data_IF_016664495715
#
_entry.id   IF_016664495715
#
_cell.length_a   1.000
_cell.length_b   1.000
_cell.length_c   1.000
_cell.angle_alpha   90.00
_cell.angle_beta   90.00
_cell.angle_gamma   90.00
#
_symmetry.space_group_name_H-M   'P 1'
#
loop_
_entity.id
_entity.type
_entity.pdbx_description
1 polymer ?
2 polymer ?
3 polymer ?
4 non-polymer ?
5 water ?
#
# COMPACT_ATOMS: atom_id res chain seq x y z
N UNK A 1 16.03 -17.44 0.68
CA UNK A 1 17.02 -16.96 1.69
C UNK A 1 17.21 -15.44 1.69
N UNK A 2 16.72 -14.74 2.72
CA UNK A 2 15.79 -15.36 3.71
C UNK A 2 14.43 -15.74 3.12
N UNK A 3 13.50 -14.79 2.99
CA UNK A 3 12.42 -15.11 2.03
C UNK A 3 12.93 -15.15 0.59
N UNK A 4 12.31 -14.33 -0.24
CA UNK A 4 13.05 -13.93 -1.44
C UNK A 4 14.18 -12.94 -1.11
N UNK A 5 15.40 -13.49 -0.94
CA UNK A 5 16.59 -12.63 -0.70
C UNK A 5 16.78 -12.07 0.71
N UNK A 6 15.84 -11.18 1.03
CA UNK A 6 15.81 -10.61 2.37
C UNK A 6 14.80 -11.26 3.35
N UNK A 7 14.98 -11.22 4.68
CA UNK A 7 16.20 -11.04 5.53
C UNK A 7 16.50 -9.70 6.15
N UNK A 8 16.58 -8.73 5.27
CA UNK A 8 16.72 -7.34 5.72
C UNK A 8 15.44 -6.50 5.67
N UNK A 9 14.38 -7.21 5.28
CA UNK A 9 13.11 -6.52 5.13
C UNK A 9 12.68 -5.65 6.28
N UNK A 10 11.99 -4.59 5.92
CA UNK A 10 11.35 -3.85 6.99
C UNK A 10 12.22 -3.00 7.86
N UNK A 11 13.54 -3.03 7.60
CA UNK A 11 14.47 -2.08 8.22
C UNK A 11 14.95 -0.99 7.27
N UNK A 12 14.52 0.22 7.57
CA UNK A 12 14.76 1.33 6.62
C UNK A 12 16.18 1.91 6.71
N UNK A 13 16.86 2.02 5.57
CA UNK A 13 18.23 2.55 5.58
C UNK A 13 18.35 3.84 6.29
N UNK A 14 17.40 4.74 6.07
CA UNK A 14 17.54 6.07 6.71
C UNK A 14 16.99 6.21 8.12
N UNK A 15 16.40 5.12 8.60
CA UNK A 15 15.81 5.26 9.93
C UNK A 15 16.32 4.16 10.83
N UNK A 16 15.66 3.00 10.83
CA UNK A 16 16.12 1.88 11.68
C UNK A 16 17.57 1.50 11.61
N UNK A 17 18.09 1.38 10.39
CA UNK A 17 19.53 1.15 10.28
C UNK A 17 20.49 2.16 10.93
N UNK A 18 20.03 3.41 11.08
CA UNK A 18 20.85 4.46 11.70
C UNK A 18 20.37 4.80 13.08
N UNK A 19 19.50 3.94 13.58
CA UNK A 19 18.76 4.24 14.83
C UNK A 19 18.09 5.63 14.90
N UNK A 20 17.53 6.04 13.76
CA UNK A 20 16.71 7.25 13.81
C UNK A 20 15.21 6.97 13.70
N UNK A 21 14.40 7.70 14.42
CA UNK A 21 12.96 7.47 14.34
C UNK A 21 12.30 8.46 13.42
N UNK A 22 11.27 8.02 12.70
CA UNK A 22 10.49 9.06 12.04
C UNK A 22 9.56 9.83 12.93
N UNK A 23 9.03 10.89 12.37
CA UNK A 23 8.28 11.83 13.23
C UNK A 23 6.90 11.45 13.78
N UNK A 24 6.35 10.38 13.26
CA UNK A 24 5.13 9.90 13.92
C UNK A 24 5.15 8.43 14.27
N UNK A 25 6.29 7.76 14.20
CA UNK A 25 6.14 6.33 14.47
C UNK A 25 5.84 5.99 15.93
N UNK A 26 6.16 6.91 16.84
CA UNK A 26 5.75 6.74 18.23
C UNK A 26 4.23 6.58 18.45
N UNK A 27 3.47 7.38 17.69
CA UNK A 27 2.02 7.19 17.66
C UNK A 27 1.55 5.73 17.42
N UNK A 28 2.21 5.07 16.48
CA UNK A 28 1.96 3.64 16.30
C UNK A 28 2.31 2.79 17.51
N UNK A 29 3.53 2.91 17.99
CA UNK A 29 3.95 2.04 19.09
C UNK A 29 3.20 2.29 20.40
N UNK A 30 2.82 3.54 20.58
CA UNK A 30 1.97 3.88 21.72
C UNK A 30 0.59 3.29 21.69
N UNK A 31 0.15 3.00 20.50
CA UNK A 31 -1.13 2.31 20.42
C UNK A 31 -1.11 0.79 20.66
N UNK A 32 0.09 0.21 20.74
CA UNK A 32 0.16 -1.25 20.89
C UNK A 32 0.18 -1.65 22.36
N UNK A 33 -0.96 -1.34 23.03
CA UNK A 33 -1.11 -1.25 24.51
C UNK A 33 -0.02 -0.46 25.27
N UNK A 34 0.35 0.65 24.60
CA UNK A 34 1.66 1.36 24.59
C UNK A 34 2.97 0.54 24.68
N UNK A 35 2.99 -0.32 25.70
CA UNK A 35 4.06 -1.32 25.82
C UNK A 35 4.60 -1.58 27.22
N UNK A 36 4.94 -0.47 27.84
CA UNK A 36 5.47 -0.36 29.18
C UNK A 36 5.12 1.05 29.66
N UNK B 1 -4.47 10.70 -0.22
CA UNK B 1 -4.71 10.59 1.22
C UNK B 1 -5.29 11.87 1.78
N UNK B 2 -6.37 11.69 2.51
CA UNK B 2 -7.07 12.82 3.15
C UNK B 2 -6.68 12.98 4.60
N UNK B 3 -6.35 14.22 4.95
CA UNK B 3 -5.86 14.60 6.29
C UNK B 3 -4.54 14.02 6.77
N UNK B 4 -3.69 13.67 5.81
CA UNK B 4 -2.40 13.21 6.30
C UNK B 4 -1.34 14.26 6.16
N UNK B 5 -0.14 13.78 6.07
CA UNK B 5 0.92 14.78 5.91
C UNK B 5 2.02 14.34 4.99
N UNK B 6 2.92 15.27 4.69
CA UNK B 6 4.03 14.93 3.80
C UNK B 6 4.93 13.92 4.42
N UNK B 7 5.24 12.91 3.68
CA UNK B 7 6.20 11.93 4.20
C UNK B 7 7.62 12.49 4.36
N UNK B 8 8.39 12.00 5.33
CA UNK B 8 9.85 12.21 5.30
C UNK B 8 10.56 11.52 4.15
N UNK B 9 11.71 11.99 3.76
CA UNK B 9 12.41 11.22 2.73
C UNK B 9 12.92 9.88 3.24
N UNK B 10 12.69 8.85 2.46
CA UNK B 10 13.01 7.48 2.87
C UNK B 10 12.15 6.82 3.97
N UNK B 11 11.07 7.49 4.37
CA UNK B 11 10.16 6.96 5.39
C UNK B 11 9.42 5.69 4.99
N UNK B 12 9.29 5.50 3.69
CA UNK B 12 8.50 4.40 3.15
C UNK B 12 9.10 3.81 1.86
N UNK B 13 10.29 3.20 2.02
CA UNK B 13 11.09 2.90 0.82
C UNK B 13 10.62 1.69 0.01
N UNK B 14 9.54 1.08 0.49
CA UNK B 14 8.86 0.02 -0.27
C UNK B 14 7.70 0.56 -1.08
N UNK B 15 7.40 1.83 -0.97
CA UNK B 15 6.24 2.31 -1.72
C UNK B 15 6.52 2.34 -3.19
N UNK B 16 5.58 1.82 -3.94
CA UNK B 16 5.74 1.78 -5.39
C UNK B 16 4.63 2.57 -6.08
N UNK B 17 4.97 3.23 -7.20
CA UNK B 17 3.93 3.90 -7.99
C UNK B 17 3.65 3.09 -9.22
N UNK B 18 2.36 2.84 -9.41
CA UNK B 18 1.91 2.14 -10.63
C UNK B 18 1.51 3.17 -11.71
N UNK B 19 2.19 3.09 -12.84
CA UNK B 19 2.11 4.27 -13.71
C UNK B 19 1.75 3.83 -15.10
N UNK B 20 0.68 4.36 -15.66
CA UNK B 20 0.60 3.95 -17.05
C UNK B 20 1.35 4.78 -18.09
N UNK B 21 1.73 4.02 -19.13
CA UNK B 21 2.52 4.56 -20.24
C UNK B 21 1.80 5.58 -21.10
N UNK B 22 0.61 5.23 -21.50
CA UNK B 22 -0.12 6.19 -22.36
C UNK B 22 -1.64 6.14 -22.23
N UNK B 23 -2.26 7.26 -21.76
CA UNK B 23 -1.56 8.47 -21.33
C UNK B 23 -0.79 8.28 -20.03
N UNK B 24 0.37 8.93 -19.97
CA UNK B 24 1.14 8.83 -18.73
C UNK B 24 0.33 9.26 -17.50
N UNK B 25 -0.01 8.27 -16.69
CA UNK B 25 -0.70 8.64 -15.44
C UNK B 25 -0.52 7.70 -14.25
N UNK B 26 -0.68 8.26 -13.06
CA UNK B 26 -0.74 7.42 -11.86
C UNK B 26 -2.05 6.63 -11.80
N UNK B 27 -1.87 5.30 -11.79
CA UNK B 27 -3.00 4.35 -11.61
C UNK B 27 -3.38 4.03 -10.16
N UNK B 28 -2.32 3.73 -9.40
CA UNK B 28 -2.46 3.13 -8.07
C UNK B 28 -1.14 3.12 -7.34
N UNK B 29 -1.23 2.85 -6.03
CA UNK B 29 -0.02 2.49 -5.27
C UNK B 29 0.30 1.01 -5.33
N UNK B 30 1.41 0.69 -4.73
CA UNK B 30 1.85 -0.70 -4.67
C UNK B 30 2.97 -0.78 -3.65
N UNK B 31 3.48 -2.00 -3.44
CA UNK B 31 4.61 -2.18 -2.54
C UNK B 31 5.68 -3.16 -3.00
N UNK B 32 6.90 -2.87 -2.57
CA UNK B 32 8.02 -3.73 -2.92
C UNK B 32 8.26 -4.77 -1.83
N UNK B 33 8.08 -6.03 -2.22
CA UNK B 33 8.26 -7.14 -1.24
C UNK B 33 9.55 -8.04 -1.40
N UNK B 34 10.20 -7.96 -2.57
CA UNK B 34 11.61 -8.38 -2.69
C UNK B 34 12.29 -7.66 -3.84
N UNK B 35 13.48 -8.07 -4.31
CA UNK B 35 14.06 -7.34 -5.49
C UNK B 35 13.37 -7.45 -6.84
N UNK B 36 12.50 -8.44 -6.92
CA UNK B 36 11.74 -8.44 -8.18
C UNK B 36 10.22 -8.63 -8.08
N UNK B 37 9.66 -8.44 -6.88
CA UNK B 37 8.20 -8.66 -6.73
C UNK B 37 7.53 -7.50 -6.13
N UNK B 38 6.43 -7.16 -6.77
CA UNK B 38 5.56 -6.09 -6.30
C UNK B 38 4.15 -6.57 -5.95
N UNK B 39 3.70 -6.06 -4.82
CA UNK B 39 2.32 -6.33 -4.36
C UNK B 39 1.38 -5.16 -4.56
N UNK B 40 0.19 -5.49 -5.07
CA UNK B 40 -0.87 -4.46 -5.25
C UNK B 40 -2.30 -5.06 -5.12
N UNK B 41 -3.27 -4.23 -5.32
CA UNK B 41 -4.65 -4.68 -5.39
C UNK B 41 -5.01 -5.08 -6.78
N UNK B 42 -5.68 -6.23 -6.88
CA UNK B 42 -6.15 -6.71 -8.20
C UNK B 42 -7.04 -5.75 -8.96
N UNK B 43 -7.81 -4.94 -8.23
CA UNK B 43 -8.66 -3.98 -8.93
C UNK B 43 -8.02 -2.81 -9.65
N UNK B 44 -6.76 -2.56 -9.27
CA UNK B 44 -5.89 -1.68 -10.06
C UNK B 44 -5.60 -2.16 -11.50
N UNK B 45 -5.72 -3.46 -11.72
CA UNK B 45 -5.44 -3.99 -13.04
C UNK B 45 -6.68 -4.41 -13.82
N UNK B 46 -7.60 -4.99 -13.07
CA UNK B 46 -8.70 -5.76 -13.65
C UNK B 46 -9.99 -5.41 -12.94
N UNK B 47 -10.77 -4.68 -13.70
CA UNK B 47 -12.07 -4.29 -13.21
C UNK B 47 -13.10 -4.12 -14.32
N UNK B 48 -13.65 -5.28 -14.75
CA UNK B 48 -14.61 -5.27 -15.89
C UNK B 48 -15.80 -4.28 -15.86
N UNK B 49 -16.48 -4.07 -14.72
CA UNK B 49 -17.51 -3.04 -14.77
C UNK B 49 -17.12 -1.73 -15.40
N UNK B 50 -15.83 -1.40 -15.27
CA UNK B 50 -15.28 -0.14 -15.80
C UNK B 50 -14.37 -0.30 -16.99
N UNK B 51 -14.53 -1.42 -17.66
CA UNK B 51 -13.61 -1.78 -18.74
C UNK B 51 -12.13 -1.67 -18.49
N UNK B 52 -11.76 -1.92 -17.24
CA UNK B 52 -10.32 -1.96 -16.93
C UNK B 52 -9.73 -3.33 -16.99
N UNK B 53 -8.71 -3.42 -17.82
CA UNK B 53 -7.98 -4.68 -17.97
C UNK B 53 -6.54 -4.48 -18.43
N UNK B 54 -5.68 -4.11 -17.49
CA UNK B 54 -4.28 -3.87 -17.82
C UNK B 54 -3.42 -5.08 -17.96
N UNK B 55 -2.69 -5.07 -19.06
CA UNK B 55 -1.60 -6.03 -19.12
C UNK B 55 -0.21 -5.47 -18.84
N UNK B 56 0.75 -6.39 -18.84
CA UNK B 56 2.14 -6.02 -18.49
C UNK B 56 2.73 -4.85 -19.25
N UNK B 57 2.51 -4.93 -20.54
CA UNK B 57 2.99 -3.82 -21.36
C UNK B 57 2.27 -2.51 -21.32
N UNK B 58 1.17 -2.50 -20.58
CA UNK B 58 0.48 -1.22 -20.42
C UNK B 58 1.09 -0.34 -19.34
N UNK B 59 1.97 -0.99 -18.57
CA UNK B 59 2.32 -0.42 -17.26
C UNK B 59 3.81 -0.20 -17.00
N UNK B 60 4.08 0.88 -16.28
CA UNK B 60 5.36 0.89 -15.56
C UNK B 60 5.29 0.91 -14.03
N UNK B 61 6.25 0.24 -13.44
CA UNK B 61 6.41 0.45 -11.99
C UNK B 61 7.51 1.45 -11.61
N UNK B 62 7.16 2.44 -10.82
CA UNK B 62 8.24 3.33 -10.39
C UNK B 62 8.55 3.29 -8.90
N UNK B 63 9.80 2.97 -8.61
CA UNK B 63 10.23 2.77 -7.22
C UNK B 63 11.26 3.80 -6.69
N UNK B 64 11.22 4.23 -5.43
CA UNK B 64 12.23 5.18 -4.94
C UNK B 64 11.79 6.62 -4.87
N UNK B 65 10.51 6.82 -5.19
CA UNK B 65 9.93 8.17 -5.34
C UNK B 65 9.42 8.87 -4.10
N UNK B 66 9.43 10.19 -4.26
CA UNK B 66 8.90 11.06 -3.21
C UNK B 66 7.88 12.03 -3.82
N UNK B 67 8.42 12.84 -4.71
CA UNK B 67 7.56 13.67 -5.58
C UNK B 67 6.61 12.84 -6.46
N UNK B 68 5.34 13.22 -6.50
CA UNK B 68 4.41 12.60 -7.45
C UNK B 68 4.71 12.72 -8.97
N UNK B 69 4.99 13.97 -9.38
CA UNK B 69 5.09 14.21 -10.84
C UNK B 69 6.47 14.33 -11.48
N UNK B 70 7.47 14.65 -10.67
CA UNK B 70 8.86 14.80 -11.14
C UNK B 70 9.47 13.46 -11.59
N UNK B 71 10.25 13.50 -12.66
CA UNK B 71 11.15 12.38 -12.87
C UNK B 71 12.38 12.46 -11.96
N UNK B 72 12.40 11.65 -10.90
CA UNK B 72 13.46 11.84 -9.88
C UNK B 72 14.80 11.25 -10.23
N UNK B 73 15.51 12.06 -11.03
CA UNK B 73 16.63 11.58 -11.83
C UNK B 73 17.71 10.68 -11.24
N UNK B 74 18.36 11.00 -10.14
CA UNK B 74 19.21 9.80 -9.84
C UNK B 74 18.71 8.96 -8.65
N UNK B 75 17.40 8.99 -8.46
CA UNK B 75 16.79 8.44 -7.24
C UNK B 75 15.78 7.33 -7.50
N UNK B 76 14.76 7.69 -8.28
CA UNK B 76 13.85 6.63 -8.67
C UNK B 76 14.37 5.67 -9.72
N UNK B 77 13.83 4.47 -9.65
CA UNK B 77 14.05 3.52 -10.74
C UNK B 77 12.73 3.10 -11.34
N UNK B 78 12.81 2.97 -12.63
CA UNK B 78 11.66 2.52 -13.37
C UNK B 78 11.87 1.11 -13.85
N UNK B 79 10.83 0.35 -13.63
CA UNK B 79 10.91 -1.03 -14.08
C UNK B 79 9.72 -1.45 -14.89
N UNK B 80 10.01 -2.50 -15.63
CA UNK B 80 9.03 -3.11 -16.52
C UNK B 80 8.57 -4.40 -15.95
N UNK B 81 7.34 -4.74 -16.32
CA UNK B 81 6.72 -5.96 -15.79
C UNK B 81 6.90 -7.15 -16.66
N UNK B 82 7.43 -8.17 -16.03
CA UNK B 82 7.43 -9.44 -16.74
C UNK B 82 6.08 -10.16 -16.78
N UNK B 83 5.44 -10.17 -15.59
CA UNK B 83 4.19 -10.93 -15.45
C UNK B 83 3.30 -10.46 -14.32
N UNK B 84 2.02 -10.33 -14.62
CA UNK B 84 0.99 -10.07 -13.59
C UNK B 84 0.24 -11.33 -13.17
N UNK B 85 0.07 -11.46 -11.85
CA UNK B 85 -0.75 -12.56 -11.31
C UNK B 85 -1.85 -12.07 -10.43
N UNK B 86 -3.05 -12.28 -10.89
CA UNK B 86 -4.18 -11.93 -10.03
C UNK B 86 -4.69 -13.14 -9.24
N UNK B 87 -5.15 -12.95 -8.03
CA UNK B 87 -5.71 -14.13 -7.35
C UNK B 87 -6.85 -14.79 -8.15
N UNK B 88 -6.81 -16.10 -8.36
CA UNK B 88 -7.88 -16.74 -9.18
C UNK B 88 -9.30 -16.61 -8.62
N UNK B 89 -9.42 -16.43 -7.32
CA UNK B 89 -10.75 -16.09 -6.80
C UNK B 89 -11.04 -14.66 -6.38
N UNK B 90 -10.28 -13.66 -6.89
CA UNK B 90 -10.69 -12.24 -6.78
C UNK B 90 -12.15 -11.99 -7.22
N UNK B 91 -12.96 -11.51 -6.30
CA UNK B 91 -14.38 -11.32 -6.62
C UNK B 91 -14.72 -9.90 -7.04
N UNK B 92 -14.48 -9.66 -8.31
CA UNK B 92 -14.89 -8.32 -8.75
C UNK B 92 -16.37 -8.13 -8.99
N UNK B 93 -17.08 -9.24 -9.14
CA UNK B 93 -18.54 -9.07 -9.37
C UNK B 93 -19.30 -8.57 -8.20
N UNK B 94 -18.88 -9.06 -7.04
CA UNK B 94 -19.54 -8.55 -5.84
C UNK B 94 -18.82 -7.50 -4.95
N UNK B 95 -17.88 -7.99 -4.14
CA UNK B 95 -17.41 -7.11 -3.04
C UNK B 95 -15.90 -6.81 -2.97
N UNK B 96 -15.18 -7.12 -4.08
CA UNK B 96 -13.69 -7.03 -4.11
C UNK B 96 -12.97 -7.93 -3.10
N UNK B 97 -13.59 -9.08 -2.88
CA UNK B 97 -12.94 -10.12 -2.06
C UNK B 97 -11.73 -10.75 -2.71
N UNK B 98 -10.69 -10.91 -1.91
CA UNK B 98 -9.39 -11.33 -2.47
C UNK B 98 -8.79 -10.33 -3.47
N UNK B 99 -8.87 -9.07 -3.04
CA UNK B 99 -8.32 -7.98 -3.85
C UNK B 99 -6.78 -7.88 -3.76
N UNK B 100 -6.16 -8.75 -4.50
CA UNK B 100 -4.71 -8.87 -4.42
C UNK B 100 -4.14 -9.37 -5.74
N UNK B 101 -2.96 -8.82 -6.07
CA UNK B 101 -2.20 -9.19 -7.25
C UNK B 101 -0.73 -9.00 -7.01
N UNK B 102 0.00 -9.91 -7.62
CA UNK B 102 1.46 -9.85 -7.69
C UNK B 102 1.97 -9.50 -9.07
N UNK B 103 3.01 -8.68 -9.04
CA UNK B 103 3.70 -8.36 -10.29
C UNK B 103 5.19 -8.72 -10.27
N UNK B 104 5.60 -9.50 -11.27
CA UNK B 104 7.05 -9.84 -11.45
C UNK B 104 7.79 -8.86 -12.34
N UNK B 105 8.89 -8.30 -11.79
CA UNK B 105 9.62 -7.28 -12.55
C UNK B 105 10.51 -7.89 -13.57
N UNK B 106 10.69 -7.19 -14.66
CA UNK B 106 11.53 -7.78 -15.72
C UNK B 106 12.96 -8.11 -15.33
N UNK B 107 13.52 -7.19 -14.54
CA UNK B 107 14.86 -7.31 -13.90
C UNK B 107 14.83 -6.79 -12.46
N UNK B 108 15.63 -7.37 -11.58
CA UNK B 108 15.65 -6.93 -10.19
C UNK B 108 16.02 -5.48 -9.98
N UNK B 109 15.40 -4.85 -8.98
CA UNK B 109 15.90 -3.52 -8.61
C UNK B 109 17.04 -3.58 -7.63
N UNK B 110 17.91 -2.58 -7.74
CA UNK B 110 18.85 -2.48 -6.63
C UNK B 110 18.29 -1.64 -5.54
N UNK B 111 18.57 -2.15 -4.38
CA UNK B 111 18.22 -1.37 -3.21
C UNK B 111 19.18 -0.23 -2.93
N UNK B 112 18.63 0.72 -2.20
CA UNK B 112 19.36 1.95 -1.93
C UNK B 112 18.78 2.56 -0.66
N UNK B 113 19.19 3.78 -0.33
CA UNK B 113 18.53 4.46 0.78
C UNK B 113 17.05 4.71 0.62
N UNK B 114 16.61 4.70 -0.66
CA UNK B 114 15.22 5.09 -1.00
C UNK B 114 14.31 3.93 -1.43
N UNK B 115 14.97 2.79 -1.56
CA UNK B 115 14.40 1.57 -2.14
C UNK B 115 14.76 0.34 -1.30
N UNK B 116 13.74 -0.21 -0.64
CA UNK B 116 13.97 -1.28 0.35
C UNK B 116 12.64 -2.03 0.58
N UNK B 117 12.63 -3.38 0.58
CA UNK B 117 11.36 -4.09 0.71
C UNK B 117 10.74 -4.16 2.10
N UNK B 118 9.46 -4.25 2.09
CA UNK B 118 8.78 -4.38 3.39
C UNK B 118 8.69 -5.88 3.72
N UNK B 119 8.52 -6.20 4.99
CA UNK B 119 8.25 -7.60 5.29
C UNK B 119 6.76 -7.96 5.21
N UNK B 120 6.50 -9.22 4.90
CA UNK B 120 5.14 -9.77 5.04
C UNK B 120 4.92 -10.52 6.32
N UNK B 121 3.73 -10.42 6.92
CA UNK B 121 3.58 -10.98 8.26
C UNK B 121 3.55 -12.53 8.26
N UNK B 122 4.07 -13.04 9.36
CA UNK B 122 3.85 -14.44 9.71
C UNK B 122 2.63 -14.61 10.62
N UNK B 123 2.18 -15.83 10.90
CA UNK B 123 1.01 -15.94 11.80
C UNK B 123 1.02 -15.24 13.17
N UNK B 124 2.12 -15.41 13.88
CA UNK B 124 2.15 -14.74 15.18
C UNK B 124 2.25 -13.21 15.16
N UNK B 125 2.92 -12.74 14.10
CA UNK B 125 2.85 -11.27 13.91
C UNK B 125 1.46 -10.80 13.56
N UNK B 126 0.82 -11.43 12.60
CA UNK B 126 -0.57 -11.04 12.40
C UNK B 126 -1.48 -11.07 13.61
N UNK B 127 -1.38 -12.19 14.34
CA UNK B 127 -2.13 -12.33 15.62
C UNK B 127 -1.90 -11.32 16.74
N UNK B 128 -0.64 -11.04 17.01
CA UNK B 128 -0.38 -9.88 17.89
C UNK B 128 -0.82 -8.51 17.45
N UNK B 129 -0.61 -8.22 16.17
CA UNK B 129 -0.72 -6.80 15.87
C UNK B 129 -2.04 -6.45 15.29
N UNK B 130 -2.65 -7.45 14.65
CA UNK B 130 -3.93 -7.11 14.03
C UNK B 130 -5.11 -7.09 15.00
N UNK B 131 -5.12 -6.02 15.75
CA UNK B 131 -6.07 -5.82 16.83
C UNK B 131 -6.74 -4.45 16.81
N UNK B 132 -8.06 -4.46 17.09
CA UNK B 132 -8.79 -3.18 17.09
C UNK B 132 -8.15 -2.20 17.99
N UNK B 133 -8.02 -0.98 17.48
CA UNK B 133 -7.33 0.03 18.29
C UNK B 133 -5.84 0.20 18.03
N UNK B 134 -5.24 -0.85 17.49
CA UNK B 134 -3.85 -0.66 17.06
C UNK B 134 -3.77 0.11 15.77
N UNK B 135 -2.82 1.02 15.74
CA UNK B 135 -2.64 1.83 14.55
C UNK B 135 -1.67 1.30 13.51
N UNK B 136 -2.11 1.44 12.28
CA UNK B 136 -1.16 1.26 11.19
C UNK B 136 -1.05 2.52 10.32
N UNK B 137 -0.31 2.36 9.22
CA UNK B 137 0.07 3.53 8.46
C UNK B 137 -0.14 3.26 7.02
N UNK B 138 -0.80 4.25 6.43
CA UNK B 138 -1.06 4.20 4.99
C UNK B 138 -0.35 5.37 4.28
N UNK B 139 0.20 5.05 3.12
CA UNK B 139 0.92 6.05 2.31
C UNK B 139 0.45 6.07 0.85
N UNK B 140 0.53 7.26 0.27
CA UNK B 140 0.20 7.32 -1.15
C UNK B 140 0.17 8.74 -1.74
N UNK B 141 0.05 8.79 -3.03
CA UNK B 141 0.03 10.06 -3.83
C UNK B 141 -1.37 10.42 -4.36
N UNK B 142 -2.36 9.75 -3.79
CA UNK B 142 -3.70 9.91 -4.32
C UNK B 142 -4.31 11.18 -3.84
N UNK B 143 -5.53 11.37 -4.26
CA UNK B 143 -6.17 12.64 -3.90
C UNK B 143 -6.27 12.97 -2.42
N UNK B 144 -6.21 14.27 -2.22
CA UNK B 144 -6.26 14.92 -0.90
C UNK B 144 -7.65 15.26 -0.38
N UNK B 145 -8.61 15.17 -1.27
CA UNK B 145 -10.03 15.37 -0.92
C UNK B 145 -10.88 14.55 -1.89
N UNK B 146 -12.07 14.18 -1.46
CA UNK B 146 -12.92 13.29 -2.29
C UNK B 146 -13.36 13.62 -3.74
N UNK B 147 -12.44 13.66 -4.72
CA UNK B 147 -12.99 13.69 -6.11
C UNK B 147 -13.57 12.38 -6.68
N UNK B 148 -13.25 11.35 -5.90
CA UNK B 148 -14.14 10.18 -5.73
C UNK B 148 -15.53 10.52 -5.13
N UNK B 149 -16.25 11.30 -5.93
CA UNK B 149 -17.39 12.25 -5.68
C UNK B 149 -17.05 13.75 -5.54
N UNK B 150 -16.19 14.18 -6.47
CA UNK B 150 -15.93 15.60 -6.82
C UNK B 150 -15.48 16.70 -5.82
N UNK B 151 -14.93 16.31 -4.69
CA UNK B 151 -14.31 17.38 -3.90
C UNK B 151 -13.04 18.06 -4.42
N UNK B 152 -12.96 19.32 -3.99
CA UNK B 152 -11.84 20.20 -4.39
C UNK B 152 -10.82 20.58 -3.31
N UNK B 153 -10.71 21.86 -2.92
CA UNK B 153 -9.53 22.28 -2.15
C UNK B 153 -8.16 22.07 -2.83
N UNK B 154 -7.21 21.67 -2.00
CA UNK B 154 -5.90 21.17 -2.48
C UNK B 154 -5.77 20.07 -3.60
N UNK B 155 -6.77 19.20 -3.68
CA UNK B 155 -6.73 18.22 -4.78
C UNK B 155 -5.74 17.07 -4.75
N UNK B 156 -4.54 17.33 -5.24
CA UNK B 156 -3.52 16.26 -5.42
C UNK B 156 -2.17 16.68 -4.86
N UNK B 157 -1.44 15.73 -4.21
CA UNK B 157 -0.23 16.15 -3.46
C UNK B 157 0.97 16.45 -4.36
N UNK B 158 1.91 17.21 -3.83
CA UNK B 158 3.12 17.18 -4.66
C UNK B 158 4.12 16.08 -4.32
N UNK B 159 4.02 15.70 -3.06
CA UNK B 159 4.86 14.66 -2.48
C UNK B 159 4.01 13.55 -1.83
N UNK B 160 4.61 12.38 -1.67
CA UNK B 160 3.97 11.28 -0.92
C UNK B 160 3.39 11.71 0.42
N UNK B 161 2.17 11.26 0.65
CA UNK B 161 1.50 11.61 1.93
C UNK B 161 1.42 10.41 2.84
N UNK B 162 1.26 10.71 4.11
CA UNK B 162 1.20 9.60 5.05
C UNK B 162 0.08 9.82 6.07
N UNK B 163 -0.59 8.73 6.43
CA UNK B 163 -1.50 8.88 7.58
C UNK B 163 -1.47 7.63 8.47
N UNK B 164 -1.62 7.81 9.79
CA UNK B 164 -1.76 6.68 10.72
C UNK B 164 -3.19 6.47 11.21
N UNK B 165 -3.68 5.27 11.07
CA UNK B 165 -5.12 5.00 11.31
C UNK B 165 -5.32 3.79 12.22
N UNK B 166 -6.25 3.90 13.15
CA UNK B 166 -6.46 2.71 14.01
C UNK B 166 -7.28 1.61 13.31
N UNK B 167 -6.95 0.34 13.58
CA UNK B 167 -7.86 -0.72 13.14
C UNK B 167 -9.19 -0.70 13.94
N UNK B 168 -10.26 -0.99 13.24
CA UNK B 168 -11.59 -0.96 13.87
C UNK B 168 -12.17 -2.39 14.07
N UNK B 169 -12.95 -2.56 15.12
CA UNK B 169 -13.64 -3.85 15.29
C UNK B 169 -14.54 -4.31 14.19
N UNK B 170 -14.45 -5.59 13.93
CA UNK B 170 -15.31 -6.11 12.87
C UNK B 170 -16.80 -5.78 12.87
N UNK B 171 -17.49 -5.90 14.01
CA UNK B 171 -18.90 -5.50 14.03
C UNK B 171 -19.17 -4.10 13.51
N UNK B 172 -18.30 -3.18 13.95
CA UNK B 172 -18.50 -1.81 13.49
C UNK B 172 -18.15 -1.55 12.04
N UNK B 173 -17.17 -2.33 11.57
CA UNK B 173 -16.97 -2.35 10.11
C UNK B 173 -18.22 -2.79 9.33
N UNK B 174 -18.75 -3.97 9.73
CA UNK B 174 -19.93 -4.43 9.00
C UNK B 174 -21.21 -3.56 9.14
N UNK B 175 -21.40 -2.99 10.31
CA UNK B 175 -22.51 -2.02 10.44
C UNK B 175 -22.41 -0.65 9.84
N UNK B 176 -21.29 -0.39 9.16
CA UNK B 176 -21.12 0.90 8.45
C UNK B 176 -21.52 0.80 7.01
N UNK B 177 -21.68 -0.42 6.55
CA UNK B 177 -21.85 -0.53 5.12
C UNK B 177 -22.92 -1.53 4.79
N UNK B 178 -23.40 -1.50 3.56
CA UNK B 178 -24.27 -2.56 3.02
C UNK B 178 -23.56 -3.64 2.29
N UNK B 179 -22.25 -3.43 2.07
CA UNK B 179 -21.42 -4.46 1.37
C UNK B 179 -21.15 -5.65 2.27
N UNK B 180 -21.25 -6.83 1.71
CA UNK B 180 -20.84 -7.99 2.48
C UNK B 180 -19.32 -8.11 2.71
N UNK B 181 -18.97 -8.00 3.99
CA UNK B 181 -17.58 -8.08 4.47
C UNK B 181 -17.08 -9.51 4.73
N UNK B 182 -15.90 -9.82 4.19
CA UNK B 182 -15.43 -11.20 4.36
C UNK B 182 -14.30 -11.27 5.37
N UNK B 183 -13.87 -12.47 5.70
CA UNK B 183 -12.64 -12.63 6.51
C UNK B 183 -11.32 -12.22 5.85
N UNK B 184 -11.35 -12.06 4.52
CA UNK B 184 -10.20 -11.48 3.80
C UNK B 184 -10.12 -9.97 3.76
N UNK B 185 -10.90 -9.33 4.58
CA UNK B 185 -10.87 -7.87 4.65
C UNK B 185 -10.75 -7.43 6.09
N UNK B 186 -10.17 -6.25 6.30
CA UNK B 186 -10.35 -5.57 7.56
C UNK B 186 -10.67 -4.11 7.28
N UNK B 187 -11.24 -3.42 8.26
CA UNK B 187 -11.36 -1.97 8.08
C UNK B 187 -10.58 -1.09 9.05
N UNK B 188 -10.41 0.13 8.63
CA UNK B 188 -9.63 1.02 9.51
C UNK B 188 -9.99 2.52 9.39
N UNK B 189 -9.80 3.25 10.43
CA UNK B 189 -10.25 4.63 10.35
C UNK B 189 -10.66 5.09 11.71
N UNK B 190 -10.79 6.39 11.85
CA UNK B 190 -11.34 6.91 13.09
C UNK B 190 -12.87 6.90 13.10
N UNK B 191 -13.39 6.60 14.27
CA UNK B 191 -14.82 6.79 14.58
C UNK B 191 -15.24 8.26 14.55
N UNK B 192 -16.53 8.52 14.24
CA UNK B 192 -16.97 9.94 14.20
C UNK B 192 -16.65 10.80 15.43
N UNK B 193 -16.75 10.12 16.58
CA UNK B 193 -16.51 10.87 17.83
C UNK B 193 -15.07 11.08 18.25
N UNK B 194 -14.14 10.49 17.50
CA UNK B 194 -12.76 10.60 18.01
C UNK B 194 -12.01 11.90 17.74
N UNK B 195 -12.50 12.73 16.84
CA UNK B 195 -11.74 13.99 16.80
C UNK B 195 -10.53 14.08 15.88
N UNK B 196 -9.80 12.96 15.78
CA UNK B 196 -8.91 12.77 14.62
C UNK B 196 -9.62 12.23 13.41
N UNK B 197 -9.10 12.60 12.24
CA UNK B 197 -9.54 11.93 10.99
C UNK B 197 -8.49 11.51 9.92
N UNK B 198 -8.97 11.21 8.74
CA UNK B 198 -7.98 10.76 7.76
C UNK B 198 -8.32 9.48 7.02
N UNK B 199 -7.87 9.40 5.78
CA UNK B 199 -8.26 8.21 4.98
C UNK B 199 -7.41 8.09 3.71
N UNK B 200 -7.45 6.90 3.14
CA UNK B 200 -7.14 6.81 1.73
C UNK B 200 -8.23 7.37 0.79
N UNK B 201 -7.82 7.58 -0.43
CA UNK B 201 -8.68 8.21 -1.46
C UNK B 201 -8.24 7.80 -2.85
N UNK B 202 -8.88 8.33 -3.88
CA UNK B 202 -8.51 7.85 -5.23
C UNK B 202 -7.02 7.91 -5.62
N UNK B 203 -6.47 6.88 -6.23
CA UNK B 203 -5.05 6.95 -6.54
C UNK B 203 -4.19 6.33 -5.45
N UNK B 204 -4.79 6.17 -4.25
CA UNK B 204 -4.15 5.42 -3.16
C UNK B 204 -4.31 3.91 -3.16
N UNK B 205 -5.36 3.41 -3.82
CA UNK B 205 -5.65 1.97 -3.91
C UNK B 205 -4.44 1.20 -4.31
N UNK B 206 -4.34 -0.01 -3.77
CA UNK B 206 -3.17 -0.82 -4.07
C UNK B 206 -1.94 -0.63 -3.20
N UNK B 207 -1.87 0.47 -2.49
CA UNK B 207 -0.67 0.56 -1.66
C UNK B 207 -0.79 -0.04 -0.26
N UNK B 208 0.32 0.12 0.47
CA UNK B 208 0.47 -0.56 1.76
C UNK B 208 -0.21 0.04 2.98
N UNK B 209 -0.86 -0.85 3.78
CA UNK B 209 -1.11 -0.52 5.21
C UNK B 209 -0.03 -1.26 6.05
N UNK B 210 0.80 -0.51 6.74
CA UNK B 210 1.92 -1.20 7.38
C UNK B 210 1.92 -1.01 8.86
N UNK B 211 2.56 -1.92 9.57
CA UNK B 211 2.73 -1.69 11.01
C UNK B 211 4.13 -1.99 11.46
N UNK B 212 4.54 -1.35 12.52
CA UNK B 212 5.89 -1.67 13.01
C UNK B 212 5.87 -2.67 14.16
N UNK B 213 6.52 -3.80 14.01
CA UNK B 213 6.51 -4.67 15.17
C UNK B 213 7.28 -4.18 16.37
N UNK B 214 6.61 -4.18 17.53
CA UNK B 214 7.33 -3.85 18.77
C UNK B 214 8.30 -4.95 19.27
N UNK B 215 8.22 -6.12 18.71
CA UNK B 215 9.15 -7.15 19.18
C UNK B 215 10.48 -7.17 18.44
N UNK B 216 10.44 -7.01 17.11
CA UNK B 216 11.73 -6.95 16.40
C UNK B 216 12.06 -5.65 15.66
N UNK B 217 11.24 -4.60 15.91
CA UNK B 217 11.33 -3.27 15.24
C UNK B 217 11.31 -3.17 13.69
N UNK B 218 10.72 -4.16 13.06
CA UNK B 218 10.60 -4.15 11.62
C UNK B 218 9.22 -3.76 11.15
N UNK B 219 9.16 -3.25 9.94
CA UNK B 219 7.85 -2.92 9.34
C UNK B 219 7.25 -4.08 8.58
N UNK B 220 5.97 -4.33 8.81
CA UNK B 220 5.30 -5.42 8.12
C UNK B 220 4.12 -4.86 7.36
N UNK B 221 3.90 -5.34 6.13
CA UNK B 221 2.65 -4.97 5.48
C UNK B 221 1.42 -5.84 5.89
N UNK B 222 0.52 -5.25 6.66
CA UNK B 222 -0.67 -6.00 7.03
C UNK B 222 -1.88 -5.93 6.13
N UNK B 223 -2.02 -4.82 5.43
CA UNK B 223 -3.14 -4.66 4.51
C UNK B 223 -2.75 -4.07 3.15
N UNK B 224 -3.61 -4.23 2.16
CA UNK B 224 -3.53 -3.46 0.88
C UNK B 224 -4.72 -2.54 0.79
N UNK B 225 -4.51 -1.28 0.42
CA UNK B 225 -5.68 -0.42 0.24
C UNK B 225 -6.65 -0.93 -0.82
N UNK B 226 -7.89 -1.14 -0.38
CA UNK B 226 -8.75 -1.82 -1.36
C UNK B 226 -9.96 -1.05 -1.78
N UNK B 227 -10.78 -0.68 -0.82
CA UNK B 227 -12.02 0.07 -1.13
C UNK B 227 -12.59 0.89 0.05
N UNK B 228 -13.47 1.81 -0.27
CA UNK B 228 -14.08 2.58 0.82
C UNK B 228 -15.26 3.31 0.24
N UNK B 229 -16.10 3.85 1.08
CA UNK B 229 -17.20 4.57 0.42
C UNK B 229 -17.02 6.06 0.59
N UNK B 230 -16.53 6.61 -0.49
CA UNK B 230 -16.02 7.98 -0.31
C UNK B 230 -14.62 8.06 0.23
N UNK B 231 -14.27 9.24 0.67
CA UNK B 231 -12.97 9.37 1.35
C UNK B 231 -13.16 10.19 2.58
N UNK B 232 -12.79 9.63 3.71
CA UNK B 232 -12.92 10.39 4.96
C UNK B 232 -14.35 10.86 5.28
N UNK B 233 -15.34 10.09 4.81
CA UNK B 233 -16.71 10.37 5.27
C UNK B 233 -16.97 9.94 6.69
N UNK B 234 -17.61 10.77 7.50
CA UNK B 234 -17.95 10.30 8.87
C UNK B 234 -18.76 9.01 8.94
N UNK B 235 -18.44 8.21 9.94
CA UNK B 235 -19.10 6.90 10.02
C UNK B 235 -18.89 5.89 8.90
N UNK B 236 -17.97 6.22 8.02
CA UNK B 236 -17.49 5.23 7.06
C UNK B 236 -16.01 4.89 7.26
N UNK B 237 -15.62 3.73 6.75
CA UNK B 237 -14.26 3.28 6.97
C UNK B 237 -13.57 2.83 5.69
N UNK B 238 -12.23 2.85 5.76
CA UNK B 238 -11.46 2.18 4.72
C UNK B 238 -11.33 0.67 4.92
N UNK B 239 -11.48 -0.01 3.81
CA UNK B 239 -11.30 -1.44 3.82
C UNK B 239 -10.04 -1.88 3.08
N UNK B 240 -9.43 -2.86 3.69
CA UNK B 240 -8.15 -3.32 3.20
C UNK B 240 -8.12 -4.80 3.00
N UNK B 241 -7.39 -5.21 2.00
CA UNK B 241 -7.12 -6.64 1.88
C UNK B 241 -6.22 -7.20 3.00
N UNK B 242 -6.64 -8.33 3.54
CA UNK B 242 -5.97 -8.95 4.69
C UNK B 242 -4.76 -9.74 4.27
N UNK B 243 -3.55 -9.16 4.39
CA UNK B 243 -2.43 -9.81 3.65
C UNK B 243 -2.09 -11.16 4.21
N UNK B 244 -2.02 -11.27 5.51
CA UNK B 244 -1.77 -12.63 6.03
C UNK B 244 -2.75 -13.74 5.58
N UNK B 245 -4.04 -13.41 5.47
CA UNK B 245 -4.91 -14.51 5.08
C UNK B 245 -4.74 -14.97 3.68
N UNK B 246 -4.05 -14.17 2.88
CA UNK B 246 -3.81 -14.61 1.49
C UNK B 246 -2.37 -15.02 1.21
N UNK B 247 -1.60 -15.11 2.29
CA UNK B 247 -0.19 -15.42 2.20
C UNK B 247 0.23 -16.75 1.57
N UNK B 248 -0.55 -17.78 1.83
CA UNK B 248 -0.40 -19.02 1.04
C UNK B 248 -0.39 -18.89 -0.50
N UNK B 249 -1.36 -18.13 -1.03
CA UNK B 249 -1.31 -17.83 -2.48
C UNK B 249 -0.04 -17.03 -2.85
N UNK B 250 0.30 -16.00 -2.08
CA UNK B 250 1.58 -15.29 -2.34
C UNK B 250 2.81 -16.19 -2.42
N UNK B 251 2.98 -17.02 -1.38
CA UNK B 251 4.05 -18.03 -1.42
C UNK B 251 4.00 -19.04 -2.56
N UNK B 252 2.80 -19.57 -2.82
CA UNK B 252 2.62 -20.26 -4.10
C UNK B 252 3.14 -19.60 -5.36
N UNK B 253 2.65 -18.39 -5.67
CA UNK B 253 3.18 -17.79 -6.89
C UNK B 253 4.63 -17.42 -6.88
N UNK B 254 5.12 -16.97 -5.73
CA UNK B 254 6.55 -16.72 -5.82
C UNK B 254 7.47 -17.96 -5.78
N UNK B 255 7.00 -19.02 -5.12
CA UNK B 255 7.65 -20.33 -5.32
C UNK B 255 7.54 -21.00 -6.70
N UNK B 256 6.33 -21.11 -7.27
CA UNK B 256 6.31 -21.79 -8.58
C UNK B 256 6.99 -21.22 -9.81
N UNK B 257 7.22 -19.90 -9.85
CA UNK B 257 8.25 -19.38 -10.79
C UNK B 257 8.88 -17.99 -10.59
N UNK B 258 9.93 -17.93 -9.76
CA UNK B 258 10.58 -19.14 -9.21
C UNK B 258 12.05 -19.39 -9.57
N UNK B 259 12.81 -18.29 -9.41
CA UNK B 259 14.28 -18.19 -9.48
C UNK B 259 14.77 -16.93 -8.74
N UNK C 1 0.48 16.58 -16.86
CA UNK C 1 0.89 16.84 -15.44
C UNK C 1 2.22 16.18 -15.01
N UNK C 2 2.36 14.94 -15.44
CA UNK C 2 3.66 14.32 -15.17
C UNK C 2 4.89 14.88 -15.96
N UNK C 3 5.98 15.07 -15.24
CA UNK C 3 7.23 15.29 -15.97
C UNK C 3 7.56 14.08 -16.82
N UNK C 4 8.22 14.39 -17.90
CA UNK C 4 8.37 13.37 -18.93
C UNK C 4 9.37 12.28 -18.55
N UNK C 5 9.02 11.05 -18.81
CA UNK C 5 10.06 10.06 -18.48
C UNK C 5 10.95 9.66 -19.66
N UNK C 6 12.19 9.27 -19.38
CA UNK C 6 13.10 8.81 -20.45
C UNK C 6 12.63 7.72 -21.41
N UNK C 7 12.81 8.01 -22.71
CA UNK C 7 12.26 7.08 -23.70
C UNK C 7 12.70 5.63 -23.64
N UNK C 8 13.88 5.38 -23.08
CA UNK C 8 14.19 3.96 -22.84
C UNK C 8 13.21 3.15 -21.95
N UNK C 9 12.33 3.86 -21.26
CA UNK C 9 11.35 3.12 -20.45
C UNK C 9 10.00 2.84 -21.09
N UNK C 10 9.87 3.32 -22.32
CA UNK C 10 8.66 3.06 -23.07
C UNK C 10 8.82 1.90 -24.08
X LIG D 1 -10.17 3.92 -3.89
X LIG D 1 -9.03 3.96 -2.81
X LIG D 1 -9.40 4.63 -1.53
X LIG D 1 -10.22 3.75 -0.60
X LIG D 1 -10.79 4.51 0.62
X LIG D 1 -11.49 5.64 0.51
X LIG D 1 -10.64 4.03 1.85
X LIG D 1 -7.44 4.58 -5.38
X LIG D 1 -8.59 2.31 -8.02
X LIG D 1 -10.33 2.58 -6.26
X LIG D 1 -11.90 1.42 -7.59
X LIG D 1 -11.76 1.95 -6.33
X LIG D 1 -9.91 2.76 -7.76
X LIG D 1 -10.84 1.86 -8.57
X LIG D 1 -12.76 1.68 -5.37
X LIG D 1 -13.85 0.83 -5.75
X LIG D 1 -13.88 0.28 -7.04
X LIG D 1 -12.92 0.56 -7.96
X LIG D 1 -15.04 0.47 -4.86
X LIG D 1 -15.60 -0.81 -4.92
X LIG D 1 -16.68 -1.20 -4.15
X LIG D 1 -17.25 -0.31 -3.28
X LIG D 1 -16.75 0.99 -3.21
X LIG D 1 -15.65 1.37 -3.99
X LIG D 1 -18.31 -0.72 -2.51
X LIG D 1 -9.69 3.72 -5.36
X LIG D 1 -8.11 3.58 -5.36
#
# INVERSE_FOLDING_TARGET
TFGSGEADCGLRPLFEKKSLEDKTERELLESYIDGR
IVEGSDAEIGMSPWQVMLFRKSPQELLCGASLISDRWVLTAAHCLLYPPWDKNFTENDLLVRIGKHSRTRYERNIEKISMLEKIYIHPRYNWRENLDRDIALMKLKKPVAFSDYIHPVCLPDRETAASLLQAGYKGRVTGWGNLKETWTANVGKGQPSVLQVVNLPIVERPVCKDSTRIRITDNMFCAGYKPDEGKRGDACEGDSGGPFVMKSPFNNRWYQMGIVSWGEGCDRDGKYGFYTHVFRLKKWIQKVIDQFGE
DFEEIPEEYL
166 C1 C2 C3 C4 C5 N6 N7 O8 O9 C10 C11 C12 C13 C14 C36 C37 C38 C39 C43 C44 C45 C6 C7 C8 O54 C16 C15
#
